data_IF_128681159182
#
_entry.id   IF_128681159182
#
_cell.length_a   1.000
_cell.length_b   1.000
_cell.length_c   1.000
_cell.angle_alpha   90.00
_cell.angle_beta   90.00
_cell.angle_gamma   90.00
#
_symmetry.space_group_name_H-M   'P 1'
#
loop_
_entity.id
_entity.type
_entity.pdbx_description
1 polymer ?
#
# COMPACT_ATOMS: atom_id res chain seq x y z
N UNK A 1 10.59 32.00 15.62
CA UNK A 1 9.28 31.88 15.81
C UNK A 1 8.99 30.71 15.28
N UNK A 2 9.00 29.53 16.68
CA UNK A 2 9.60 28.37 16.38
C UNK A 2 7.37 27.56 16.20
N UNK A 3 7.29 27.59 15.13
CA UNK A 3 6.35 26.93 15.28
C UNK A 3 6.07 26.26 13.88
N UNK A 4 6.61 25.26 13.99
CA UNK A 4 6.29 23.61 13.08
C UNK A 4 6.96 22.27 14.40
N UNK A 5 6.09 22.79 15.23
CA UNK A 5 5.72 21.70 16.00
C UNK A 5 4.82 20.52 15.03
N UNK A 6 5.71 19.51 14.59
CA UNK A 6 4.25 18.75 13.69
C UNK A 6 3.91 17.76 15.16
N UNK A 7 2.85 17.73 15.45
CA UNK A 7 1.99 17.29 16.46
C UNK A 7 1.64 15.51 16.11
N UNK A 8 1.63 15.29 14.80
CA UNK A 8 1.47 14.12 13.87
C UNK A 8 2.59 13.08 13.54
N UNK A 9 2.55 12.02 13.81
CA UNK A 9 3.56 10.82 13.34
C UNK A 9 3.48 11.31 11.67
N UNK A 10 4.81 11.43 11.23
CA UNK A 10 4.66 11.55 9.89
C UNK A 10 5.79 10.53 8.93
N UNK A 11 5.54 10.14 7.65
CA UNK A 11 6.71 9.04 7.36
C UNK A 11 7.78 9.43 6.86
N UNK A 12 8.86 8.88 7.05
CA UNK A 12 10.32 9.60 6.70
C UNK A 12 10.97 9.09 5.04
N UNK A 13 9.94 8.27 4.41
CA UNK A 13 10.40 7.35 3.62
C UNK A 13 10.36 8.57 2.16
N UNK A 14 9.84 9.14 2.38
CA UNK A 14 10.28 10.59 1.10
C UNK A 14 11.33 11.93 1.36
N UNK A 15 11.31 11.36 2.74
CA UNK A 15 12.58 12.63 2.97
C UNK A 15 13.98 12.60 2.57
N UNK A 16 14.21 13.48 1.88
CA UNK A 16 15.82 13.90 1.26
C UNK A 16 16.84 13.90 2.72
N UNK A 17 17.12 13.03 2.90
CA UNK A 17 18.07 12.64 4.74
C UNK A 17 19.02 13.75 4.86
N UNK A 18 18.77 14.67 5.20
CA UNK A 18 20.02 15.84 5.48
C UNK A 18 19.84 16.68 5.06
N UNK A 19 19.00 17.18 3.89
CA UNK A 19 19.00 18.52 3.36
C UNK A 19 18.09 19.18 4.32
N UNK A 20 18.46 20.28 5.63
CA UNK A 20 17.84 20.94 6.35
C UNK A 20 16.90 22.25 5.37
N UNK A 21 16.94 22.63 4.36
CA UNK A 21 16.90 23.59 3.68
C UNK A 21 15.84 22.61 2.01
N UNK A 22 14.74 21.70 2.76
CA UNK A 22 13.46 22.16 1.50
C UNK A 22 13.02 23.47 1.86
N UNK A 23 13.40 23.71 0.86
CA UNK A 23 12.87 25.38 0.00
C UNK A 23 11.50 25.07 -0.25
N UNK A 24 10.53 25.01 0.33
CA UNK A 24 8.88 25.08 0.04
C UNK A 24 8.72 26.22 -1.31
N UNK A 25 9.65 26.88 -1.61
CA UNK A 25 9.37 27.64 -2.81
C UNK A 25 9.80 26.92 -4.11
N UNK A 26 10.10 25.90 -4.56
CA UNK A 26 10.28 25.10 -5.77
C UNK A 26 9.72 23.43 -5.93
N UNK A 27 9.11 23.24 -5.00
CA UNK A 27 8.68 22.14 -5.31
C UNK A 27 8.96 20.86 -6.15
N UNK A 28 10.50 21.01 -6.25
CA UNK A 28 11.26 20.19 -6.98
C UNK A 28 12.73 19.60 -6.04
N UNK A 29 12.20 18.12 -6.35
CA UNK A 29 13.12 17.23 -5.42
C UNK A 29 13.85 16.72 -6.72
N UNK A 30 15.52 15.66 -6.55
CA UNK A 30 16.10 15.40 -7.17
C UNK A 30 15.63 13.60 -6.88
N UNK A 31 15.03 13.26 -5.77
CA UNK A 31 14.39 11.97 -5.72
C UNK A 31 13.47 11.05 -6.84
N UNK A 32 14.04 10.56 -7.37
CA UNK A 32 13.32 9.62 -8.23
C UNK A 32 12.21 9.08 -7.46
N UNK A 33 10.46 8.36 -7.98
CA UNK A 33 9.48 7.62 -7.19
C UNK A 33 9.59 6.39 -8.03
N UNK A 34 10.56 5.26 -7.41
CA UNK A 34 10.52 3.81 -8.31
C UNK A 34 9.22 3.80 -8.39
N UNK A 35 8.94 3.16 -9.58
CA UNK A 35 7.64 2.21 -10.10
C UNK A 35 7.76 0.81 -9.53
N UNK A 36 8.78 0.08 -9.22
CA UNK A 36 8.88 -1.26 -9.30
C UNK A 36 10.15 -1.53 -8.35
N UNK A 37 10.22 -1.95 -7.21
CA UNK A 37 10.93 -1.94 -6.37
C UNK A 37 11.14 -3.74 -5.87
N UNK A 38 12.37 -4.21 -5.72
CA UNK A 38 12.39 -5.24 -5.33
C UNK A 38 11.67 -6.03 -4.27
N UNK A 39 11.66 -4.98 -3.16
CA UNK A 39 10.08 -5.92 -2.32
C UNK A 39 9.31 -6.20 -2.65
N UNK A 40 8.47 -5.24 -4.00
CA UNK A 40 7.60 -5.77 -4.84
C UNK A 40 7.50 -6.82 -5.44
N UNK A 41 8.78 -7.43 -5.88
CA UNK A 41 9.08 -8.19 -6.44
C UNK A 41 8.47 -9.58 -5.51
N UNK A 42 9.37 -9.50 -4.52
CA UNK A 42 9.58 -10.50 -3.49
C UNK A 42 8.13 -11.00 -2.85
N UNK A 43 7.46 -9.75 -2.75
CA UNK A 43 5.75 -9.97 -2.54
C UNK A 43 4.92 -10.28 -3.50
N UNK A 44 5.12 -9.51 -4.77
CA UNK A 44 4.28 -10.94 -5.84
C UNK A 44 4.54 -12.18 -6.07
N UNK A 45 6.00 -12.12 -5.80
CA UNK A 45 6.28 -14.17 -5.84
C UNK A 45 6.01 -14.77 -4.72
N UNK A 46 6.20 -14.42 -3.86
CA UNK A 46 5.80 -15.23 -2.38
C UNK A 46 4.03 -15.29 -2.19
N UNK A 47 3.12 -14.26 -2.88
CA UNK A 47 1.94 -14.34 -3.30
C UNK A 47 1.36 -15.24 -4.06
N UNK A 48 1.86 -15.19 -5.04
CA UNK A 48 1.83 -16.12 -5.96
C UNK A 48 2.27 -17.44 -6.07
N UNK A 49 3.15 -17.26 -5.49
CA UNK A 49 3.61 -19.18 -5.05
C UNK A 49 2.89 -19.33 -4.08
N UNK A 50 2.60 -18.58 -2.58
CA UNK A 50 1.46 -19.47 -1.84
C UNK A 50 -0.27 -19.66 -2.67
N UNK A 51 -0.42 -19.12 -3.46
CA UNK A 51 -1.67 -19.16 -3.94
C UNK A 51 -1.35 -20.53 -4.92
N UNK A 52 -0.71 -20.69 -5.81
CA UNK A 52 -0.20 -21.91 -6.67
C UNK A 52 0.56 -23.05 -5.58
N UNK A 53 1.05 -23.23 -4.94
CA UNK A 53 1.61 -24.37 -4.30
C UNK A 53 0.90 -24.26 -2.74
N UNK A 54 0.84 -23.17 -2.05
CA UNK A 54 0.89 -23.22 -0.37
C UNK A 54 2.13 -22.94 -0.19
N UNK A 55 2.04 -22.50 1.08
CA UNK A 55 3.27 -21.92 1.80
C UNK A 55 4.81 -22.67 1.67
N UNK A 56 5.34 -22.49 0.80
CA UNK A 56 6.71 -23.27 0.61
C UNK A 56 7.78 -22.41 0.84
N UNK A 57 9.04 -23.17 1.26
CA UNK A 57 10.12 -22.82 1.87
C UNK A 57 10.81 -21.30 0.81
N UNK A 58 10.46 -21.66 -0.33
CA UNK A 58 10.96 -20.37 -1.45
C UNK A 58 9.84 -19.05 -1.22
N UNK A 59 8.54 -19.02 -0.61
CA UNK A 59 7.88 -18.30 -0.23
C UNK A 59 7.68 -17.70 0.75
N UNK A 60 8.34 -18.22 1.68
CA UNK A 60 8.89 -18.21 3.22
C UNK A 60 10.06 -16.76 3.12
N UNK A 61 11.31 -17.54 2.21
CA UNK A 61 12.19 -16.96 2.06
C UNK A 61 12.45 -15.32 1.47
N UNK A 62 11.48 -15.45 0.46
CA UNK A 62 10.76 -14.04 -0.14
C UNK A 62 10.09 -13.26 1.14
N UNK A 63 9.40 -14.02 1.35
CA UNK A 63 9.08 -12.57 2.93
C UNK A 63 10.06 -12.43 3.72
N UNK A 64 10.48 -13.10 4.41
CA UNK A 64 11.26 -13.38 5.45
C UNK A 64 12.63 -12.34 5.06
N UNK A 65 13.10 -12.42 3.73
CA UNK A 65 14.14 -11.53 3.43
C UNK A 65 13.72 -10.07 3.70
N UNK A 66 12.60 -9.22 3.39
CA UNK A 66 11.68 -8.13 4.35
C UNK A 66 12.02 -8.04 5.57
N UNK A 67 11.31 -9.13 6.19
CA UNK A 67 11.25 -8.89 7.78
C UNK A 67 12.67 -8.75 8.12
N UNK A 68 13.42 -9.62 7.82
CA UNK A 68 14.75 -9.50 8.53
C UNK A 68 15.54 -8.07 8.12
N UNK A 69 15.42 -7.51 7.39
CA UNK A 69 16.02 -6.52 6.67
C UNK A 69 15.19 -5.25 8.16
N UNK A 70 13.71 -5.27 8.11
CA UNK A 70 12.92 -4.63 9.01
C UNK A 70 13.16 -4.57 10.33
N UNK A 71 14.29 -5.70 10.67
CA UNK A 71 14.41 -5.91 12.39
C UNK A 71 13.78 -7.10 12.84
N UNK A 72 12.35 -7.51 12.34
CA UNK A 72 11.22 -8.71 12.29
C UNK A 72 11.68 -10.23 12.63
N UNK A 73 11.18 -10.89 13.56
CA UNK A 73 11.11 -12.46 13.23
C UNK A 73 10.59 -13.14 11.91
N UNK A 74 11.05 -14.48 11.66
CA UNK A 74 10.99 -14.93 10.44
C UNK A 74 9.70 -15.66 10.50
N UNK A 75 8.80 -15.52 9.57
CA UNK A 75 7.62 -16.28 9.46
C UNK A 75 8.07 -17.88 9.81
N UNK A 76 7.03 -18.53 9.79
CA UNK A 76 7.64 -20.36 9.77
C UNK A 76 6.03 -20.61 9.66
N UNK A 77 5.56 -21.78 9.45
CA UNK A 77 4.99 -22.79 9.93
C UNK A 77 3.14 -22.45 10.04
N UNK A 78 2.92 -21.54 8.87
CA UNK A 78 1.51 -20.59 8.35
C UNK A 78 0.91 -21.79 7.53
N UNK A 79 -0.32 -21.78 7.80
CA UNK A 79 -1.26 -22.71 6.69
C UNK A 79 -1.31 -21.48 5.52
N UNK A 80 -1.60 -21.80 4.30
CA UNK A 80 -1.78 -20.94 3.20
C UNK A 80 -2.69 -19.99 3.37
N UNK A 81 -3.56 -20.12 4.40
CA UNK A 81 -4.80 -19.11 4.70
C UNK A 81 -3.85 -17.85 5.42
N UNK A 82 -3.11 -18.50 6.67
CA UNK A 82 -2.99 -17.39 7.83
C UNK A 82 -1.82 -16.60 6.85
N UNK A 83 -0.85 -17.60 5.87
CA UNK A 83 0.64 -16.99 5.16
C UNK A 83 -0.23 -15.94 4.26
N UNK A 84 -1.26 -16.00 3.25
CA UNK A 84 -2.00 -15.14 2.67
C UNK A 84 -2.06 -14.02 3.54
N UNK A 85 -2.84 -13.81 4.40
CA UNK A 85 -2.82 -12.69 5.68
C UNK A 85 -1.64 -11.99 6.31
N UNK A 86 -0.78 -13.07 6.37
CA UNK A 86 0.45 -12.18 6.28
C UNK A 86 1.53 -11.85 5.25
N UNK A 87 1.43 -11.52 4.34
CA UNK A 87 1.71 -11.55 2.68
C UNK A 87 0.97 -10.15 2.92
N UNK A 88 -0.21 -10.19 2.71
CA UNK A 88 -0.87 -9.16 2.61
C UNK A 88 -0.80 -7.72 3.79
N UNK A 89 -0.13 -8.24 4.75
CA UNK A 89 -0.03 -7.30 6.01
C UNK A 89 1.68 -6.83 5.86
N UNK A 90 2.77 -7.65 5.26
CA UNK A 90 4.09 -7.37 4.81
C UNK A 90 3.90 -5.70 3.49
N UNK A 91 2.93 -5.75 2.78
CA UNK A 91 2.33 -5.52 1.52
C UNK A 91 1.70 -4.28 2.03
N UNK A 92 1.01 -4.45 2.88
CA UNK A 92 0.89 -2.57 3.32
C UNK A 92 1.81 -2.01 4.39
N UNK A 93 2.54 -2.73 5.02
CA UNK A 93 3.83 -2.08 5.68
C UNK A 93 4.50 -1.24 4.87
N UNK A 94 5.24 -2.90 3.76
CA UNK A 94 6.00 -2.29 3.32
C UNK A 94 6.20 -0.95 1.90
N UNK A 95 4.83 -0.84 1.93
CA UNK A 95 4.49 0.09 0.51
C UNK A 95 3.44 1.15 1.29
N UNK A 96 3.45 1.60 2.44
CA UNK A 96 3.16 2.73 3.08
C UNK A 96 3.84 3.45 2.60
N UNK A 97 2.60 4.90 2.02
CA UNK A 97 2.92 6.03 1.34
C UNK A 97 3.20 6.20 -0.19
N UNK A 98 3.19 4.60 -0.81
CA UNK A 98 3.65 4.38 -2.16
C UNK A 98 2.11 4.50 -2.90
N UNK A 99 1.26 4.65 -2.59
CA UNK A 99 -0.16 5.00 -2.82
C UNK A 99 -0.56 3.48 -3.67
N UNK A 100 -0.53 2.55 -3.73
CA UNK A 100 -0.51 0.89 -3.56
C UNK A 100 -1.13 0.13 -3.13
N UNK A 101 -1.46 0.99 -2.08
CA UNK A 101 -2.55 -0.03 -0.49
C UNK A 101 -4.15 -0.27 -1.15
N UNK A 102 -4.40 1.33 -2.16
CA UNK A 102 -6.03 1.15 -2.84
C UNK A 102 -6.20 0.21 -3.52
N UNK A 103 -5.02 -0.27 -4.73
CA UNK A 103 -5.14 -0.93 -5.88
C UNK A 103 -4.95 -2.69 -5.18
N UNK A 104 -4.34 -3.19 -4.16
CA UNK A 104 -3.77 -4.31 -3.30
C UNK A 104 -5.42 -4.81 -2.72
N UNK A 105 -6.09 -3.22 -2.02
CA UNK A 105 -7.29 -4.11 -1.25
C UNK A 105 -8.47 -4.31 -2.56
N UNK A 106 -8.19 -3.60 -3.84
CA UNK A 106 -9.30 -3.85 -4.92
C UNK A 106 -8.96 -5.36 -5.60
N UNK A 107 -7.80 -5.39 -5.99
CA UNK A 107 -7.73 -6.72 -6.27
C UNK A 107 -7.91 -8.01 -5.34
N UNK A 108 -7.75 -7.90 -4.09
CA UNK A 108 -7.76 -8.76 -3.02
C UNK A 108 -9.29 -8.61 -2.44
N UNK A 109 -9.96 -8.48 -3.20
CA UNK A 109 -11.28 -8.18 -2.98
C UNK A 109 -12.10 -7.31 -1.58
N UNK A 110 -10.82 -6.98 -0.72
CA UNK A 110 -11.37 -6.57 0.20
C UNK A 110 -11.59 -4.87 0.25
N UNK A 111 -11.61 -4.09 -0.56
CA UNK A 111 -11.25 -2.65 -0.29
C UNK A 111 -12.82 -2.04 0.10
N UNK A 112 -14.38 -2.93 -0.04
CA UNK A 112 -15.31 -2.30 0.05
C UNK A 112 -15.24 -2.36 1.65
N UNK A 113 -14.91 -4.26 2.43
CA UNK A 113 -15.06 -4.37 3.95
C UNK A 113 -14.42 -3.25 4.53
N UNK A 114 -12.81 -2.98 3.96
CA UNK A 114 -11.60 -2.38 4.77
C UNK A 114 -12.19 -1.15 5.06
N UNK A 115 -13.00 -0.30 3.67
CA UNK A 115 -13.05 1.11 4.25
C UNK A 115 -14.49 1.00 4.76
N UNK A 116 -15.52 0.63 4.60
CA UNK A 116 -16.94 0.33 5.28
C UNK A 116 -16.47 0.73 7.03
N UNK A 117 -15.26 -0.46 7.50
CA UNK A 117 -14.79 -0.66 8.35
C UNK A 117 -14.18 0.80 9.01
N UNK A 118 -13.59 1.23 8.33
CA UNK A 118 -12.88 2.00 8.67
C UNK A 118 -13.91 3.73 8.53
N UNK A 119 -14.58 3.54 7.75
CA UNK A 119 -15.45 4.81 7.73
C UNK A 119 -16.36 4.74 8.95
N UNK A 120 -16.87 3.86 9.21
CA UNK A 120 -17.67 3.80 10.11
C UNK A 120 -16.89 3.93 11.81
N UNK A 121 -16.11 3.68 11.98
CA UNK A 121 -15.22 3.74 13.13
C UNK A 121 -14.69 5.40 13.30
N UNK A 122 -14.54 6.08 11.92
CA UNK A 122 -13.77 6.94 12.14
C UNK A 122 -14.99 8.27 11.46
N UNK A 123 -15.55 8.11 10.45
CA UNK A 123 -16.09 8.94 9.79
C UNK A 123 -18.05 8.41 9.38
N UNK A 124 -18.89 8.07 10.48
CA UNK A 124 -19.85 7.52 10.08
C UNK A 124 -20.40 7.56 9.15
N UNK A 125 -20.79 9.54 9.05
CA UNK A 125 -21.90 9.77 7.86
C UNK A 125 -21.25 9.22 6.70
N UNK A 126 -20.12 9.13 6.41
CA UNK A 126 -19.68 9.29 5.10
C UNK A 126 -19.55 7.18 4.76
N UNK A 127 -19.86 6.17 5.43
CA UNK A 127 -20.05 4.96 5.11
C UNK A 127 -21.01 4.83 3.84
N UNK A 128 -22.22 5.47 3.95
CA UNK A 128 -22.91 5.60 2.85
C UNK A 128 -21.69 5.59 1.39
N UNK A 129 -20.85 6.33 1.40
CA UNK A 129 -20.28 6.55 0.20
C UNK A 129 -19.38 5.42 -0.26
N UNK A 130 -19.12 4.01 0.47
CA UNK A 130 -18.39 2.94 -0.18
C UNK A 130 -19.57 1.81 -0.51
N UNK A 131 -19.29 2.36 -2.29
CA UNK A 131 -20.28 1.59 -2.90
C UNK A 131 -19.59 0.74 -3.69
N UNK A 132 -19.68 0.02 -4.69
CA UNK A 132 -19.12 -0.70 -5.59
C UNK A 132 -18.90 -0.42 -6.96
N UNK A 133 -19.69 1.09 -7.39
CA UNK A 133 -19.62 1.79 -8.22
C UNK A 133 -17.81 2.77 -7.95
N UNK A 134 -17.66 2.62 -6.80
CA UNK A 134 -16.32 3.62 -6.34
C UNK A 134 -15.37 2.53 -6.11
N UNK A 135 -15.07 1.34 -6.45
CA UNK A 135 -14.05 0.41 -6.58
C UNK A 135 -13.40 0.82 -8.03
N UNK A 136 -13.54 1.43 -8.97
CA UNK A 136 -12.71 2.03 -10.15
C UNK A 136 -12.54 3.34 -9.91
N UNK A 137 -11.88 3.91 -10.56
CA UNK A 137 -12.10 5.88 -10.79
C UNK A 137 -13.16 5.60 -11.87
N UNK A 138 -13.72 7.21 -11.81
CA UNK A 138 -14.29 7.32 -12.53
C UNK A 138 -13.73 7.94 -14.07
N UNK A 139 -14.57 7.64 -14.88
CA UNK A 139 -14.03 8.02 -16.70
C UNK A 139 -13.73 9.49 -16.13
N UNK A 140 -12.78 10.07 -17.03
CA UNK A 140 -12.73 11.62 -16.79
C UNK A 140 -14.02 11.95 -17.95
N UNK A 141 -14.58 13.30 -17.42
CA UNK A 141 -15.59 14.01 -17.98
C UNK A 141 -15.24 14.28 -19.31
N UNK A 142 -14.25 14.43 -19.85
CA UNK A 142 -13.37 15.32 -21.03
C UNK A 142 -13.67 13.45 -21.91
N UNK A 143 -13.00 13.03 -21.31
CA UNK A 143 -13.07 11.13 -22.68
C UNK A 143 -14.53 10.86 -22.63
N UNK A 144 -15.70 11.22 -22.09
CA UNK A 144 -16.77 10.61 -22.01
C UNK A 144 -17.33 11.38 -22.76
N UNK A 145 -16.97 12.61 -23.10
CA UNK A 145 -17.80 13.90 -24.05
C UNK A 145 -17.25 13.70 -25.43
N UNK A 146 -15.85 12.84 -25.39
CA UNK A 146 -15.19 12.85 -26.90
C UNK A 146 -15.90 11.35 -26.95
N UNK A 147 -15.85 10.47 -26.64
CA UNK A 147 -16.52 9.43 -27.04
C UNK A 147 -17.70 8.69 -25.87
N UNK A 148 -18.50 8.79 -26.61
CA UNK A 148 -20.14 8.85 -26.11
C UNK A 148 -20.41 7.08 -26.51
N UNK A 149 -19.37 6.51 -26.60
CA UNK A 149 -19.36 4.61 -25.96
C UNK A 149 -18.86 4.41 -25.30
N UNK A 150 -18.29 5.16 -23.88
CA UNK A 150 -17.62 4.78 -22.77
C UNK A 150 -18.52 5.04 -21.67
#
# INVERSE_FOLDING_TARGET
SEMCIRDSPHGKKWCDGGRENFSQRNKRTDMYIPIIRYADVLLIFAEAENEANGPTAAAYDAVNQLRVRAGLDNLSGLSKETFRQAIQKEWTLETTHERIYRFNLVRWGTYLTVMKEYFQKNFPEKVKNVTEERLYFPCPEHDSLINPNL
#
